data_IF_998624497634
#
_entry.id   IF_998624497634
#
_cell.length_a   1.000
_cell.length_b   1.000
_cell.length_c   1.000
_cell.angle_alpha   90.00
_cell.angle_beta   90.00
_cell.angle_gamma   90.00
#
_symmetry.space_group_name_H-M   'P 1'
#
loop_
_entity.id
_entity.type
_entity.pdbx_description
1 polymer ?
#
# COMPACT_ATOMS: atom_id res chain seq x y z
N UNK A 1 3.77 10.24 5.65
CA UNK A 1 5.14 9.40 6.64
C UNK A 1 6.32 10.22 6.97
N UNK A 2 6.65 11.49 6.11
CA UNK A 2 7.39 12.24 6.44
C UNK A 2 7.26 13.39 7.61
N UNK A 3 6.00 13.37 8.36
CA UNK A 3 5.97 13.46 9.41
C UNK A 3 6.11 13.04 10.90
N UNK A 4 6.25 11.72 10.25
CA UNK A 4 6.42 11.08 11.42
C UNK A 4 7.76 11.05 12.69
N UNK A 5 7.49 11.60 13.59
CA UNK A 5 8.48 12.03 14.71
C UNK A 5 9.47 10.75 15.06
N UNK A 6 9.12 10.10 14.54
CA UNK A 6 9.68 8.76 15.32
C UNK A 6 10.72 8.26 14.51
N UNK A 7 10.94 9.13 12.89
CA UNK A 7 11.87 9.30 12.38
C UNK A 7 12.75 9.42 12.11
N UNK A 8 12.92 11.45 12.57
CA UNK A 8 13.81 12.31 13.06
C UNK A 8 15.15 11.84 13.30
N UNK A 9 15.17 11.13 13.95
CA UNK A 9 16.13 10.81 14.92
C UNK A 9 17.64 10.19 13.73
N UNK A 10 16.83 9.58 12.59
CA UNK A 10 17.57 8.89 11.79
C UNK A 10 18.26 9.92 10.80
N UNK A 11 17.60 10.92 10.23
CA UNK A 11 18.24 11.72 9.34
C UNK A 11 19.27 13.05 9.72
N UNK A 12 19.58 13.16 11.19
CA UNK A 12 20.42 14.30 11.52
C UNK A 12 21.83 13.98 11.41
N UNK A 13 22.59 13.49 10.39
CA UNK A 13 23.83 12.45 9.65
C UNK A 13 24.15 13.35 8.34
N UNK A 14 25.11 13.58 8.18
CA UNK A 14 25.54 14.59 7.03
C UNK A 14 25.00 13.69 5.70
N UNK A 15 25.29 12.28 5.57
CA UNK A 15 24.51 11.06 4.78
C UNK A 15 22.81 10.99 4.67
N UNK A 16 22.42 11.16 5.73
CA UNK A 16 20.93 11.48 5.64
C UNK A 16 20.37 12.31 5.09
N UNK A 17 20.73 13.61 5.42
CA UNK A 17 20.28 14.35 4.63
C UNK A 17 20.47 14.80 3.18
N UNK A 18 21.81 14.31 2.63
CA UNK A 18 21.98 13.73 1.06
C UNK A 18 20.75 13.16 0.47
N UNK A 19 20.71 12.10 1.09
CA UNK A 19 19.68 10.56 0.31
C UNK A 19 18.18 11.71 0.71
N UNK A 20 18.07 12.59 1.86
CA UNK A 20 16.60 13.28 1.62
C UNK A 20 16.69 14.15 0.74
N UNK A 21 17.56 14.86 0.19
CA UNK A 21 18.48 15.75 -1.18
C UNK A 21 17.58 15.16 -2.01
N UNK A 22 18.11 13.63 -2.37
CA UNK A 22 18.05 12.90 -3.74
C UNK A 22 16.38 12.33 -3.90
N UNK A 23 16.10 11.89 -2.61
CA UNK A 23 14.85 11.49 -2.94
C UNK A 23 13.55 12.58 -3.09
N UNK A 24 13.76 14.21 -2.77
CA UNK A 24 13.14 15.17 -2.81
C UNK A 24 13.43 15.80 -4.44
N UNK A 25 14.76 15.36 -4.92
CA UNK A 25 14.77 15.49 -6.32
C UNK A 25 13.60 14.79 -7.33
N UNK A 26 14.26 13.42 -6.73
CA UNK A 26 13.38 12.27 -7.49
C UNK A 26 12.12 12.42 -7.78
N UNK A 27 11.00 13.11 -6.49
CA UNK A 27 10.13 13.48 -6.08
C UNK A 27 9.39 14.33 -7.46
N UNK A 28 10.46 15.34 -8.12
CA UNK A 28 10.28 16.08 -8.84
C UNK A 28 9.85 15.91 -10.45
N UNK A 29 10.59 14.59 -10.79
CA UNK A 29 10.59 13.95 -11.98
C UNK A 29 9.01 13.69 -12.56
N UNK A 30 9.19 14.55 -13.21
CA UNK A 30 7.35 14.12 -13.94
C UNK A 30 7.11 13.00 -14.76
N UNK A 31 8.00 12.33 -15.39
CA UNK A 31 8.06 11.19 -15.89
C UNK A 31 8.03 10.06 -15.05
N UNK A 32 6.72 9.17 -15.18
CA UNK A 32 6.48 8.48 -13.87
C UNK A 32 7.76 6.87 -14.13
N UNK A 33 7.65 6.54 -15.29
CA UNK A 33 8.77 5.19 -15.37
C UNK A 33 10.07 6.12 -15.28
N UNK A 34 10.14 7.14 -15.74
CA UNK A 34 12.07 7.66 -14.89
C UNK A 34 11.90 7.66 -13.59
N UNK A 35 10.93 8.13 -13.01
CA UNK A 35 10.71 8.57 -11.31
C UNK A 35 10.57 7.10 -10.63
N UNK A 36 10.11 6.06 -10.72
CA UNK A 36 10.25 4.85 -10.71
C UNK A 36 11.24 4.29 -10.20
N UNK A 37 12.18 4.31 -11.59
CA UNK A 37 13.63 3.81 -12.12
C UNK A 37 14.62 4.47 -11.04
N UNK A 38 14.80 5.32 -11.37
CA UNK A 38 15.48 6.41 -10.65
C UNK A 38 15.14 5.61 -9.27
N UNK A 39 14.37 5.91 -8.52
CA UNK A 39 13.87 5.42 -7.15
C UNK A 39 14.38 3.78 -7.04
N UNK A 40 14.07 3.08 -7.71
CA UNK A 40 14.45 1.83 -7.44
C UNK A 40 16.61 2.04 -7.87
N UNK A 41 17.41 2.47 -8.27
CA UNK A 41 18.53 2.88 -8.29
C UNK A 41 18.86 3.48 -7.20
N UNK A 42 18.37 4.55 -6.53
CA UNK A 42 18.54 4.60 -4.95
C UNK A 42 18.83 3.30 -4.11
N UNK A 43 17.16 3.07 -4.30
CA UNK A 43 16.70 1.75 -3.56
C UNK A 43 18.00 0.96 -3.54
N UNK A 44 18.27 0.50 -4.21
CA UNK A 44 19.92 -0.75 -4.39
C UNK A 44 20.96 -0.18 -4.03
N UNK A 45 21.66 1.44 -3.99
CA UNK A 45 22.41 2.06 -3.57
C UNK A 45 22.49 1.99 -1.97
N UNK A 46 21.13 2.21 -1.66
CA UNK A 46 21.28 2.25 -0.07
C UNK A 46 21.30 0.45 0.32
N UNK A 47 20.75 -0.30 -0.24
CA UNK A 47 21.49 -1.75 0.14
C UNK A 47 22.52 -1.68 0.41
N UNK A 48 23.19 -1.77 -1.05
CA UNK A 48 24.73 -1.89 -1.06
C UNK A 48 25.46 -1.30 -0.18
N UNK A 49 25.00 -0.13 0.30
CA UNK A 49 25.58 0.61 1.16
C UNK A 49 25.67 0.32 2.89
N UNK A 50 24.95 -1.04 2.86
CA UNK A 50 24.41 -1.15 4.17
C UNK A 50 23.51 -0.79 5.29
N UNK A 51 23.21 0.91 4.03
CA UNK A 51 22.03 1.71 5.08
C UNK A 51 20.80 1.54 5.32
N UNK A 52 20.32 0.45 4.21
CA UNK A 52 18.56 -0.09 4.15
C UNK A 52 18.75 -1.76 3.77
N UNK A 53 18.69 -2.07 5.32
CA UNK A 53 18.58 -3.71 5.12
C UNK A 53 17.19 -4.22 5.13
N UNK A 54 16.01 -4.59 3.88
CA UNK A 54 14.91 -5.18 3.84
C UNK A 54 14.66 -6.09 4.80
N UNK A 55 13.96 -6.54 5.42
CA UNK A 55 13.73 -7.83 6.22
C UNK A 55 12.79 -8.80 5.75
N UNK A 56 11.68 -8.18 5.34
CA UNK A 56 10.32 -8.91 4.99
C UNK A 56 9.91 -7.82 3.94
N UNK A 57 8.88 -7.84 2.71
CA UNK A 57 8.03 -7.90 2.25
C UNK A 57 6.57 -8.67 2.99
N UNK A 58 5.98 -7.52 3.04
CA UNK A 58 4.84 -7.56 3.43
C UNK A 58 3.72 -7.76 2.11
N UNK A 59 2.86 -9.43 2.20
CA UNK A 59 1.93 -9.32 1.05
C UNK A 59 0.62 -9.95 2.13
N UNK A 60 -0.20 -8.68 2.12
CA UNK A 60 -1.90 -9.22 2.82
C UNK A 60 -2.21 -10.08 1.30
N UNK A 61 -3.08 -11.22 2.02
CA UNK A 61 -4.14 -11.59 2.03
C UNK A 61 -5.15 -11.64 2.61
N UNK A 62 -6.52 -10.95 2.11
CA UNK A 62 -7.22 -10.19 2.93
C UNK A 62 -8.83 -11.27 2.81
N UNK A 63 -9.56 -11.30 3.71
CA UNK A 63 -10.83 -12.38 4.01
C UNK A 63 -11.66 -11.53 3.77
N UNK A 64 -12.49 -11.30 2.96
CA UNK A 64 -13.60 -10.43 2.74
C UNK A 64 -14.64 -11.30 3.76
N UNK A 65 -15.61 -10.64 4.39
CA UNK A 65 -16.67 -11.42 5.11
C UNK A 65 -17.13 -12.09 4.14
N UNK A 66 -18.05 -13.32 4.24
CA UNK A 66 -19.41 -13.53 3.08
C UNK A 66 -20.14 -12.78 2.88
N UNK A 67 -20.45 -12.36 2.06
CA UNK A 67 -22.04 -11.11 1.17
C UNK A 67 -21.28 -10.31 1.43
N UNK A 68 -20.12 -9.77 1.10
CA UNK A 68 -19.43 -8.41 1.12
C UNK A 68 -18.65 -8.26 0.49
N UNK A 69 -19.25 -7.13 -0.75
CA UNK A 69 -18.69 -7.02 -1.94
C UNK A 69 -17.52 -5.70 -1.78
N UNK A 70 -16.91 -5.64 -2.77
CA UNK A 70 -16.35 -3.76 -3.22
C UNK A 70 -15.15 -3.69 -2.08
N UNK A 71 -14.86 -4.54 -1.63
CA UNK A 71 -13.60 -4.16 -0.69
C UNK A 71 -12.31 -4.46 -0.98
N UNK A 72 -11.48 -3.60 -0.73
CA UNK A 72 -10.33 -3.26 -1.53
C UNK A 72 -9.52 -2.57 -0.56
N UNK A 73 -8.23 -2.73 -0.50
CA UNK A 73 -6.86 -2.58 0.72
C UNK A 73 -6.60 -1.37 -0.51
N UNK A 74 -6.17 -0.36 0.39
CA UNK A 74 -5.43 0.89 -0.06
C UNK A 74 -3.69 0.25 -0.12
N UNK A 75 -3.18 1.28 -0.48
CA UNK A 75 -1.81 1.26 -0.38
C UNK A 75 -0.91 1.55 0.79
N UNK A 76 -2.02 1.62 1.83
CA UNK A 76 -1.22 2.32 3.26
C UNK A 76 -1.92 0.94 4.40
N UNK A 77 -1.98 -0.01 3.19
CA UNK A 77 -2.38 -0.92 4.31
C UNK A 77 -3.74 -0.80 5.15
N UNK A 78 -5.04 -0.24 4.91
CA UNK A 78 -6.02 -0.26 5.39
C UNK A 78 -7.23 -0.76 4.45
N UNK A 79 -7.86 -1.15 4.85
CA UNK A 79 -9.74 -1.03 3.96
C UNK A 79 -10.53 0.07 3.45
N UNK A 80 -10.65 0.10 2.40
CA UNK A 80 -11.40 0.75 2.22
C UNK A 80 -12.88 0.46 2.01
N UNK A 81 -13.73 0.84 3.17
CA UNK A 81 -15.23 0.97 2.71
C UNK A 81 -15.65 1.71 2.31
N UNK A 82 -15.58 2.79 1.78
CA UNK A 82 -16.45 3.50 0.62
C UNK A 82 -16.95 3.05 -0.15
N UNK A 83 -16.31 1.85 -0.97
CA UNK A 83 -16.94 1.06 -1.81
C UNK A 83 -17.86 -0.50 -1.59
N UNK A 84 -17.60 -0.39 -0.16
CA UNK A 84 -18.39 -1.65 0.47
C UNK A 84 -19.69 -1.95 0.37
N UNK A 85 -20.45 -2.71 0.15
CA UNK A 85 -21.59 -2.92 -0.19
C UNK A 85 -22.11 -4.42 -0.44
N UNK A 86 -23.54 -4.50 0.25
CA UNK A 86 -24.15 -6.17 0.36
C UNK A 86 -24.85 -6.44 -0.49
N UNK A 87 -25.12 -7.22 -1.28
CA UNK A 87 -25.85 -7.71 -2.09
C UNK A 87 -27.03 -7.73 -1.98
N UNK A 88 -28.33 -7.52 -2.35
CA UNK A 88 -29.48 -7.85 -2.11
C UNK A 88 -29.88 -9.45 -1.59
N UNK A 89 -30.43 -9.66 -0.65
CA UNK A 89 -30.67 -11.24 -0.36
C UNK A 89 -31.37 -11.84 -1.55
N UNK A 90 -30.89 -12.91 -2.37
CA UNK A 90 -31.43 -14.29 -3.35
C UNK A 90 -32.82 -14.13 -1.93
N UNK A 91 -33.75 -13.52 -2.57
CA UNK A 91 -35.24 -14.25 -2.80
C UNK A 91 -34.81 -16.19 -3.10
N UNK A 92 -35.15 -16.95 -2.54
CA UNK A 92 -35.48 -18.19 -2.95
C UNK A 92 -36.51 -18.71 -3.69
N UNK A 93 -36.79 -19.09 -5.06
CA UNK A 93 -38.21 -18.89 -5.04
C UNK A 93 -39.17 -19.66 -4.31
N UNK A 94 -40.37 -19.34 -4.21
CA UNK A 94 -41.13 -19.58 -3.38
C UNK A 94 -41.40 -21.19 -3.64
N UNK A 95 -41.37 -21.83 -2.76
CA UNK A 95 -41.75 -23.54 -3.13
C UNK A 95 -43.00 -24.07 -2.40
N UNK A 96 -43.78 -23.23 -3.85
CA UNK A 96 -45.36 -23.49 -3.52
C UNK A 96 -45.54 -25.14 -3.55
N UNK A 97 -45.70 -25.40 -2.43
CA UNK A 97 -46.14 -27.38 -2.00
C UNK A 97 -48.23 -27.12 -2.53
N UNK A 98 -47.79 -27.32 -3.79
CA UNK A 98 -49.25 -28.36 -4.20
C UNK A 98 -49.20 -29.84 -3.44
N UNK A 99 -49.93 -29.73 -2.30
CA UNK A 99 -50.14 -31.23 -1.88
C UNK A 99 -52.15 -31.35 -2.24
N UNK A 100 -52.17 -32.34 -3.03
CA UNK A 100 -53.60 -32.93 -3.14
C UNK A 100 -54.35 -33.30 -2.15
#
# INVERSE_FOLDING_TARGET
MQTDPLWRPLWPTPQGEEIQAQLLAIQQIADDETRARTLHQLYHQLMTGGILLPLFNYRYQIYAPPGVEGIELNTLGWFDFSRAWIPPPIDLPCSCSAAD
#
